data_IF_028095562877
#
_entry.id   IF_028095562877
#
_cell.length_a   1.000
_cell.length_b   1.000
_cell.length_c   1.000
_cell.angle_alpha   90.00
_cell.angle_beta   90.00
_cell.angle_gamma   90.00
#
_symmetry.space_group_name_H-M   'P 1'
#
loop_
_entity.id
_entity.type
_entity.pdbx_description
1 polymer ?
#
# COMPACT_ATOMS: atom_id res chain seq x y z
N UNK A 1 -9.07 -9.17 5.90
CA UNK A 1 -8.95 -8.12 6.74
C UNK A 1 -7.60 -8.40 7.14
N UNK A 2 -7.00 -9.33 7.88
CA UNK A 2 -6.19 -8.71 8.36
C UNK A 2 -4.78 -8.75 7.45
N UNK A 3 -4.50 -9.66 6.24
CA UNK A 3 -3.66 -8.96 5.56
C UNK A 3 -3.40 -8.00 4.74
N UNK A 4 -4.55 -6.91 4.88
CA UNK A 4 -4.53 -5.46 4.61
C UNK A 4 -3.61 -4.66 5.56
N UNK A 5 -3.54 -5.34 6.75
CA UNK A 5 -2.84 -4.54 7.57
C UNK A 5 -1.42 -5.24 8.05
N UNK A 6 -1.25 -5.85 7.06
CA UNK A 6 0.44 -6.39 7.47
C UNK A 6 1.38 -5.94 7.29
N UNK A 7 2.48 -6.13 7.63
CA UNK A 7 3.98 -4.79 7.32
C UNK A 7 4.13 -4.95 5.62
N UNK A 8 3.80 -6.14 5.26
CA UNK A 8 4.40 -6.93 3.68
C UNK A 8 2.78 -5.98 2.75
N UNK A 9 2.20 -5.74 3.16
CA UNK A 9 1.33 -4.97 2.44
C UNK A 9 1.34 -3.27 2.84
N UNK A 10 1.49 -3.33 3.97
CA UNK A 10 2.10 -1.95 4.00
C UNK A 10 3.20 -1.45 3.29
N UNK A 11 4.02 -2.10 3.02
CA UNK A 11 5.65 -1.82 2.50
C UNK A 11 5.17 -2.05 0.78
N UNK A 12 4.47 -2.83 0.56
CA UNK A 12 3.63 -2.83 -0.56
C UNK A 12 3.33 -1.72 -1.16
N UNK A 13 2.21 -1.03 -0.53
CA UNK A 13 1.21 0.19 -0.84
C UNK A 13 2.28 1.51 -0.77
N UNK A 14 3.60 1.18 0.20
CA UNK A 14 4.82 2.36 0.04
C UNK A 14 5.08 2.52 -1.28
N UNK A 15 5.98 1.16 -1.48
CA UNK A 15 6.43 0.97 -3.41
C UNK A 15 5.79 1.37 -4.38
N UNK A 16 4.02 0.99 -4.09
CA UNK A 16 3.06 1.67 -5.52
C UNK A 16 2.55 3.09 -4.95
N UNK A 17 3.23 4.04 -3.95
CA UNK A 17 2.68 5.60 -4.06
C UNK A 17 4.34 5.92 -4.36
N UNK A 18 5.55 5.58 -4.04
CA UNK A 18 6.63 5.81 -4.84
C UNK A 18 7.16 6.03 -6.26
N UNK A 19 6.39 4.63 -6.50
CA UNK A 19 6.20 4.17 -8.25
C UNK A 19 5.40 5.23 -8.99
N UNK A 20 4.23 5.53 -8.46
CA UNK A 20 3.21 6.06 -9.28
C UNK A 20 3.59 7.70 -9.27
N UNK A 21 4.30 8.21 -8.09
CA UNK A 21 5.39 9.52 -7.84
C UNK A 21 5.86 9.40 -9.23
N UNK A 22 7.19 8.90 -9.01
CA UNK A 22 7.79 8.83 -10.20
C UNK A 22 7.58 8.63 -11.58
N UNK A 23 6.31 7.98 -12.20
CA UNK A 23 5.27 7.95 -13.12
C UNK A 23 5.29 9.21 -13.65
N UNK A 24 4.72 9.90 -12.56
CA UNK A 24 3.74 11.21 -12.98
C UNK A 24 5.65 12.38 -13.13
N UNK A 25 6.18 12.50 -12.24
CA UNK A 25 7.63 12.78 -11.93
C UNK A 25 8.03 12.59 -13.65
N UNK A 26 7.93 11.53 -14.13
CA UNK A 26 8.35 11.40 -15.58
C UNK A 26 7.99 11.90 -16.54
N UNK A 27 6.18 11.83 -16.49
CA UNK A 27 5.70 12.94 -17.05
C UNK A 27 5.90 13.83 -17.35
N UNK A 28 5.75 14.72 -16.44
CA UNK A 28 6.16 16.08 -16.61
C UNK A 28 7.53 16.65 -16.46
N UNK A 29 8.42 15.57 -16.89
CA UNK A 29 9.62 15.54 -17.59
C UNK A 29 10.73 15.77 -16.13
N UNK A 30 10.69 15.92 -14.83
CA UNK A 30 11.63 16.10 -13.78
C UNK A 30 12.27 14.90 -13.75
N UNK A 31 12.12 13.51 -13.92
CA UNK A 31 13.23 12.42 -14.01
C UNK A 31 12.93 11.63 -15.49
N UNK A 32 13.90 11.27 -15.54
CA UNK A 32 14.14 10.02 -16.86
C UNK A 32 12.77 9.32 -16.45
N UNK A 33 11.95 8.89 -18.12
CA UNK A 33 11.27 7.62 -18.13
C UNK A 33 11.37 6.73 -18.12
N UNK A 34 12.88 6.50 -18.33
CA UNK A 34 13.64 5.21 -18.31
C UNK A 34 13.77 4.78 -16.97
N UNK A 35 14.20 6.27 -15.83
CA UNK A 35 14.11 5.70 -14.59
C UNK A 35 12.56 4.95 -13.76
N UNK A 36 11.49 5.78 -14.09
CA UNK A 36 10.57 5.44 -13.34
C UNK A 36 10.15 4.08 -14.13
N UNK A 37 10.27 3.76 -15.50
CA UNK A 37 10.25 2.40 -15.69
C UNK A 37 10.95 1.29 -15.32
N UNK A 38 11.99 1.24 -15.15
CA UNK A 38 12.98 0.35 -13.81
C UNK A 38 12.73 0.36 -12.60
N UNK A 39 12.34 1.48 -11.45
CA UNK A 39 11.34 1.79 -10.67
C UNK A 39 10.40 0.75 -10.56
N UNK A 40 9.79 0.74 -11.31
CA UNK A 40 8.42 -0.40 -11.00
C UNK A 40 8.48 -1.90 -11.59
N UNK A 41 9.74 -2.25 -12.98
CA UNK A 41 10.09 -3.22 -12.73
C UNK A 41 10.74 -3.87 -11.63
N UNK A 42 11.77 -3.29 -10.97
CA UNK A 42 12.40 -4.08 -9.98
C UNK A 42 11.56 -3.96 -9.11
N UNK A 43 10.95 -3.14 -8.38
CA UNK A 43 10.26 -3.08 -7.12
C UNK A 43 8.71 -4.09 -6.91
N UNK A 44 7.47 -3.97 -8.22
CA UNK A 44 7.16 -4.58 -8.81
C UNK A 44 6.82 -6.21 -8.31
N UNK A 45 7.93 -6.72 -8.54
CA UNK A 45 8.56 -8.15 -8.18
C UNK A 45 9.10 -8.75 -7.15
N UNK A 46 9.49 -7.52 -6.14
CA UNK A 46 10.03 -7.82 -5.29
C UNK A 46 9.59 -7.77 -4.09
N UNK A 47 9.87 -8.89 -3.34
CA UNK A 47 9.25 -9.06 -1.83
C UNK A 47 10.35 -7.70 -0.90
N UNK A 48 9.71 -7.07 -0.16
CA UNK A 48 9.86 -6.08 0.82
C UNK A 48 10.14 -7.08 2.32
N UNK A 49 12.00 -6.94 2.66
CA UNK A 49 12.21 -8.10 3.88
C UNK A 49 11.86 -6.76 5.12
N UNK A 50 11.25 -7.64 5.93
CA UNK A 50 10.21 -6.49 6.99
C UNK A 50 11.18 -6.17 7.73
N UNK A 51 12.16 -7.60 8.16
CA UNK A 51 13.13 -7.58 9.28
C UNK A 51 14.51 -6.67 8.61
N UNK A 52 14.42 -6.73 7.86
CA UNK A 52 15.66 -5.68 6.86
C UNK A 52 15.53 -4.61 6.89
N UNK A 53 13.95 -4.17 7.04
CA UNK A 53 13.57 -2.77 7.12
C UNK A 53 13.46 -2.19 8.52
N UNK A 54 13.22 -3.14 9.41
CA UNK A 54 13.13 -2.40 11.13
C UNK A 54 14.70 -2.96 11.16
N UNK A 55 15.61 -3.42 11.01
CA UNK A 55 17.15 -3.30 10.83
C UNK A 55 17.70 -2.06 11.08
N UNK A 56 17.53 -1.96 9.71
CA UNK A 56 17.75 -0.50 8.84
C UNK A 56 17.08 0.85 9.61
N UNK A 57 15.70 1.18 10.27
CA UNK A 57 15.04 1.59 10.97
C UNK A 57 15.94 1.89 12.68
N UNK A 58 16.27 0.71 13.09
CA UNK A 58 16.97 0.77 14.73
C UNK A 58 18.13 1.82 14.53
N UNK A 59 18.77 1.87 13.57
CA UNK A 59 19.94 2.61 13.42
C UNK A 59 19.34 3.91 12.53
N UNK A 60 18.32 4.26 11.26
CA UNK A 60 18.10 5.44 11.13
C UNK A 60 16.98 6.22 11.87
N UNK A 61 16.86 5.90 12.59
CA UNK A 61 15.50 6.25 13.83
C UNK A 61 14.38 6.77 12.90
N UNK A 62 14.22 6.18 11.83
CA UNK A 62 13.37 6.98 10.91
C UNK A 62 12.16 5.85 9.85
N UNK A 63 11.22 5.30 9.96
CA UNK A 63 10.44 4.76 9.31
C UNK A 63 10.50 4.34 7.53
N UNK A 64 10.05 5.35 7.07
CA UNK A 64 10.13 5.73 5.67
C UNK A 64 11.51 5.85 4.84
N UNK A 65 12.81 6.70 5.70
CA UNK A 65 13.98 6.52 5.41
C UNK A 65 14.72 4.97 5.56
N UNK A 66 14.08 4.40 6.30
CA UNK A 66 14.50 2.57 6.12
C UNK A 66 14.03 1.81 5.29
N UNK A 67 12.52 2.38 4.68
CA UNK A 67 12.08 1.57 3.74
C UNK A 67 12.78 1.76 2.26
N UNK A 68 12.82 3.17 2.14
CA UNK A 68 13.54 4.06 1.33
C UNK A 68 15.17 3.63 1.01
N UNK A 69 15.75 3.62 1.85
CA UNK A 69 17.05 2.61 2.03
C UNK A 69 16.87 1.24 1.41
N UNK A 70 16.24 0.42 2.08
CA UNK A 70 15.98 -0.59 1.49
C UNK A 70 15.61 -0.84 -0.02
N UNK A 71 14.72 -0.16 -0.26
CA UNK A 71 14.12 -0.53 -1.69
C UNK A 71 15.37 0.46 -2.54
N UNK A 72 16.25 0.86 -2.14
CA UNK A 72 17.54 1.49 -3.42
C UNK A 72 18.28 0.27 -3.48
N UNK A 73 18.45 -0.82 -2.17
CA UNK A 73 19.08 -2.15 -2.29
C UNK A 73 18.27 -2.94 -3.79
N UNK A 74 17.36 -2.67 -3.91
CA UNK A 74 16.07 -3.72 -4.69
C UNK A 74 16.62 -2.81 -6.38
N UNK A 75 16.14 -1.32 -6.22
CA UNK A 75 16.00 -0.61 -7.58
C UNK A 75 17.75 -0.16 -8.02
N UNK A 76 18.20 -0.06 -6.80
CA UNK A 76 20.00 -0.09 -7.53
C UNK A 76 20.08 1.55 -8.00
N UNK A 77 20.26 2.26 -8.95
CA UNK A 77 20.82 3.56 -9.25
C UNK A 77 19.75 4.07 -9.34
N UNK A 78 18.65 3.53 -10.02
CA UNK A 78 17.51 4.55 -10.31
C UNK A 78 16.90 5.07 -9.04
N UNK A 79 17.20 4.62 -7.68
CA UNK A 79 16.75 4.53 -6.85
C UNK A 79 16.55 6.02 -5.84
N UNK A 80 17.78 7.15 -6.79
CA UNK A 80 18.23 8.41 -6.55
C UNK A 80 16.75 9.33 -6.62
N UNK A 81 16.07 8.60 -7.82
CA UNK A 81 14.51 8.94 -7.96
C UNK A 81 13.18 9.23 -7.68
N UNK A 82 13.62 8.23 -6.32
CA UNK A 82 12.25 7.92 -5.71
C UNK A 82 12.07 8.75 -4.76
N UNK A 83 11.20 9.11 -3.85
CA UNK A 83 10.93 10.22 -2.64
C UNK A 83 11.10 11.49 -3.06
N UNK A 84 11.06 12.17 -4.35
CA UNK A 84 11.74 13.15 -4.76
C UNK A 84 10.91 14.30 -4.36
N UNK A 85 10.89 15.44 -3.93
CA UNK A 85 9.69 16.20 -3.85
C UNK A 85 8.62 15.79 -2.70
N UNK A 86 8.55 14.71 -2.11
CA UNK A 86 7.72 14.06 -1.51
C UNK A 86 7.95 14.22 0.18
N UNK A 87 7.19 14.53 1.20
CA UNK A 87 7.66 14.06 2.48
C UNK A 87 6.97 12.96 3.04
N UNK A 88 7.46 11.98 4.29
CA UNK A 88 7.28 11.08 5.12
C UNK A 88 5.34 10.86 4.93
N UNK A 89 4.80 12.38 5.71
CA UNK A 89 3.10 11.97 5.29
C UNK A 89 2.58 11.42 4.12
N UNK A 90 3.43 12.42 3.20
CA UNK A 90 2.40 11.65 1.59
C UNK A 90 2.56 10.21 1.57
N UNK A 91 3.48 9.48 1.95
CA UNK A 91 3.58 8.26 2.26
C UNK A 91 2.91 7.14 2.94
N UNK A 92 3.00 7.79 3.82
CA UNK A 92 1.92 7.33 5.38
C UNK A 92 0.58 7.16 5.11
N UNK A 93 0.10 8.63 4.97
CA UNK A 93 -0.95 8.98 5.01
C UNK A 93 -1.64 8.39 3.77
N UNK A 94 -1.59 8.41 2.45
CA UNK A 94 -1.72 7.63 1.32
C UNK A 94 -1.69 5.92 1.47
N UNK A 95 -0.82 5.78 2.22
CA UNK A 95 -1.09 4.16 3.04
C UNK A 95 -1.88 3.85 3.69
N UNK A 96 -2.04 5.04 4.88
CA UNK A 96 -3.21 4.47 5.79
C UNK A 96 -4.70 4.21 4.64
N UNK A 97 -5.06 5.68 4.35
CA UNK A 97 -6.25 5.75 3.36
C UNK A 97 -6.58 4.61 2.46
N UNK A 98 -5.19 4.07 2.07
CA UNK A 98 -5.87 2.87 0.69
C UNK A 98 -6.25 1.30 1.61
N UNK A 99 -5.76 1.31 2.93
CA UNK A 99 -5.58 0.16 3.92
C UNK A 99 -7.24 0.08 4.25
N UNK A 100 -7.47 1.82 4.77
CA UNK A 100 -9.37 1.90 5.08
C UNK A 100 -10.13 1.46 3.70
N UNK A 101 -9.96 2.22 2.72
CA UNK A 101 -10.37 1.44 1.54
C UNK A 101 -10.89 0.21 1.17
N UNK A 102 -9.62 -0.64 1.60
CA UNK A 102 -9.81 -1.88 1.15
C UNK A 102 -10.31 -2.41 2.69
N UNK A 103 -10.12 -2.41 3.49
CA UNK A 103 -10.77 -2.65 4.48
C UNK A 103 -12.46 -2.48 4.69
N UNK A 104 -12.90 -1.56 3.91
CA UNK A 104 -14.08 -0.61 4.43
C UNK A 104 -14.89 -1.34 2.87
N UNK A 105 -14.34 -1.66 1.88
CA UNK A 105 -14.95 -2.84 0.76
C UNK A 105 -15.23 -4.07 1.27
N UNK A 106 -14.27 -4.68 2.01
CA UNK A 106 -14.67 -5.86 2.63
C UNK A 106 -15.86 -5.95 3.61
N UNK A 107 -15.86 -4.90 4.29
CA UNK A 107 -16.91 -4.34 5.80
C UNK A 107 -18.30 -4.25 4.57
N UNK A 108 -18.30 -3.44 3.54
CA UNK A 108 -19.44 -3.27 3.00
C UNK A 108 -20.05 -4.48 2.54
N UNK A 109 -19.41 -5.51 1.81
CA UNK A 109 -19.70 -6.94 1.04
C UNK A 109 -20.27 -7.89 2.22
N UNK A 110 -19.45 -7.58 3.38
CA UNK A 110 -20.49 -8.71 4.68
C UNK A 110 -21.62 -7.95 5.21
N UNK A 111 -21.50 -6.80 4.85
CA UNK A 111 -23.29 -6.16 5.10
C UNK A 111 -24.08 -6.31 4.55
N UNK A 112 -23.57 -6.82 3.51
CA UNK A 112 -24.92 -6.97 1.92
C UNK A 112 -25.17 -7.82 2.16
N UNK A 113 -24.11 -8.83 1.96
CA UNK A 113 -24.49 -10.41 2.75
C UNK A 113 -25.29 -10.52 4.20
N UNK A 114 -25.30 -10.13 4.67
CA UNK A 114 -25.86 -9.95 5.81
C UNK A 114 -27.52 -9.93 5.77
N UNK A 115 -27.82 -8.49 4.88
CA UNK A 115 -28.74 -7.98 4.65
C UNK A 115 -29.79 -8.90 3.81
N UNK A 116 -28.85 -9.46 3.02
CA UNK A 116 -29.47 -10.91 2.21
C UNK A 116 -30.38 -11.67 2.77
N UNK A 117 -29.33 -12.47 4.05
CA UNK A 117 -29.72 -13.04 4.82
C UNK A 117 -30.76 -12.87 5.23
N UNK A 118 -30.73 -11.86 6.28
CA UNK A 118 -32.09 -11.22 7.36
C UNK A 118 -33.01 -10.96 6.07
N UNK A 119 -33.41 -10.29 5.30
CA UNK A 119 -34.58 -10.09 4.29
C UNK A 119 -34.97 -11.41 4.12
N UNK A 120 -33.90 -12.86 3.65
CA UNK A 120 -34.49 -13.79 3.57
C UNK A 120 -34.75 -14.86 4.70
N UNK A 121 -34.39 -14.43 5.80
CA UNK A 121 -35.04 -14.91 7.77
C UNK A 121 -36.17 -14.33 7.87
N UNK A 122 -36.75 -12.79 7.55
CA UNK A 122 -37.44 -12.29 7.68
C UNK A 122 -38.83 -12.70 6.92
N UNK A 123 -38.28 -12.64 5.86
CA UNK A 123 -39.58 -13.43 4.86
C UNK A 123 -39.98 -14.59 5.02
N UNK A 124 -39.25 -15.72 5.02
CA UNK A 124 -39.50 -17.03 5.56
C UNK A 124 -40.59 -17.27 7.33
N UNK A 125 -39.82 -15.97 8.14
CA UNK A 125 -40.74 -16.48 9.25
C UNK A 125 -41.58 -15.18 9.38
N UNK A 126 -41.98 -14.66 8.64
CA UNK A 126 -43.16 -13.45 8.38
C UNK A 126 -44.38 -13.49 9.52
N UNK A 127 -45.07 -14.84 9.18
CA UNK A 127 -45.93 -15.46 10.34
C UNK A 127 -45.69 -16.59 11.46
N UNK A 128 -44.46 -16.72 11.85
CA UNK A 128 -44.18 -17.59 12.80
C UNK A 128 -44.77 -17.00 13.94
N UNK A 129 -45.35 -17.60 15.13
CA UNK A 129 -45.62 -17.29 16.31
C UNK A 129 -44.40 -16.45 16.82
N UNK A 130 -43.92 -15.61 17.91
CA UNK A 130 -42.90 -15.91 18.98
C UNK A 130 -43.47 -15.80 20.10
#
# INVERSE_FOLDING_TARGET
>A
MTAIWSPETKFRIWFEIEAHAADAMAEIGVIPKDAAKKIWEKGKAAKFDVARIDAIEAEVKHDVIAFLTHLSEIVGPEARYVHSGMTSSDVLDTCLNVQLVRAADILIADVDALLAALKRRALEHKLTPT
#
